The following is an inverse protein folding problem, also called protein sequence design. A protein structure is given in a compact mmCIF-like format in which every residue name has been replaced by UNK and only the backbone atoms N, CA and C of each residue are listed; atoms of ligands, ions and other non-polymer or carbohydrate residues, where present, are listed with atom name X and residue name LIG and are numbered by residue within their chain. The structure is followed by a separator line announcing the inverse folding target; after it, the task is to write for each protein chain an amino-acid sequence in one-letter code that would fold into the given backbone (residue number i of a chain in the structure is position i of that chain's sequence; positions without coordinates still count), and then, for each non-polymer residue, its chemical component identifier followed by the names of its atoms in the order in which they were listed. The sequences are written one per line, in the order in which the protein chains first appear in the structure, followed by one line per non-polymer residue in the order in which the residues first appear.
data_IF_379514965606
#
_entry.id   IF_379514965606
#
_cell.length_a   1.000
_cell.length_b   1.000
_cell.length_c   1.000
_cell.angle_alpha   90.00
_cell.angle_beta   90.00
_cell.angle_gamma   90.00
#
_symmetry.space_group_name_H-M   'P 1'
#
loop_
_entity.id
_entity.type
_entity.pdbx_description
1 polymer ?
#
# COMPACT_ATOMS: atom_id res chain seq x y z
N UNK A 1 22.62 -20.63 -8.59
CA UNK A 1 22.91 -19.56 -7.44
C UNK A 1 23.77 -20.08 -6.93
N UNK A 2 24.70 -18.28 -6.77
CA UNK A 2 25.91 -18.87 -5.78
C UNK A 2 25.68 -18.36 -4.04
N UNK A 3 25.98 -18.94 -3.27
CA UNK A 3 25.94 -18.57 -2.17
C UNK A 3 27.05 -18.53 -1.66
N UNK A 4 27.19 -17.34 -0.46
CA UNK A 4 28.42 -17.50 0.24
C UNK A 4 28.54 -18.28 1.41
N UNK A 5 30.14 -18.04 2.00
CA UNK A 5 30.04 -19.41 3.30
C UNK A 5 29.16 -19.23 4.30
N UNK A 6 28.44 -18.26 4.22
CA UNK A 6 27.35 -17.56 5.48
C UNK A 6 26.05 -18.03 5.39
N UNK A 7 25.99 -17.81 3.97
CA UNK A 7 24.61 -18.42 3.53
C UNK A 7 24.25 -19.77 3.47
N UNK A 8 25.59 -20.36 2.77
CA UNK A 8 25.49 -21.78 3.29
C UNK A 8 25.60 -22.41 4.36
N UNK A 9 26.14 -22.10 5.58
CA UNK A 9 25.71 -22.69 7.09
C UNK A 9 24.86 -21.94 7.29
N UNK A 10 23.92 -20.93 7.01
CA UNK A 10 22.44 -20.92 7.22
C UNK A 10 21.76 -21.63 6.56
N UNK A 11 21.91 -21.83 5.40
CA UNK A 11 21.09 -22.91 4.80
C UNK A 11 21.35 -24.44 5.45
N UNK A 12 22.20 -24.63 6.22
CA UNK A 12 22.29 -25.91 6.31
C UNK A 12 22.12 -26.03 7.88
N UNK A 13 21.61 -25.33 8.57
CA UNK A 13 21.34 -25.03 10.08
C UNK A 13 21.96 -24.56 10.93
N UNK A 14 23.21 -24.39 10.69
CA UNK A 14 23.84 -23.60 11.97
C UNK A 14 23.29 -22.61 12.39
N UNK A 15 22.81 -21.81 12.22
CA UNK A 15 22.30 -20.73 12.95
C UNK A 15 20.36 -21.13 13.40
N UNK A 16 20.10 -22.35 13.28
CA UNK A 16 19.24 -22.84 13.89
C UNK A 16 17.72 -23.43 12.50
N UNK A 17 17.11 -24.27 12.83
CA UNK A 17 16.19 -24.59 12.05
C UNK A 17 15.47 -23.80 11.10
N UNK A 18 14.59 -22.46 11.84
CA UNK A 18 13.97 -21.49 11.07
C UNK A 18 14.71 -20.62 10.51
N UNK A 19 15.77 -20.18 10.66
CA UNK A 19 16.51 -19.39 9.72
C UNK A 19 17.14 -20.45 8.30
N UNK A 20 17.47 -21.30 8.29
CA UNK A 20 17.69 -22.92 7.20
C UNK A 20 15.82 -23.09 6.52
N UNK A 21 15.19 -22.83 7.02
CA UNK A 21 13.85 -22.75 6.56
C UNK A 21 13.45 -21.46 5.81
N UNK A 22 13.74 -20.44 6.10
CA UNK A 22 13.47 -19.06 5.25
C UNK A 22 14.72 -18.92 4.43
N UNK A 23 15.89 -19.59 4.61
CA UNK A 23 16.98 -19.54 3.65
C UNK A 23 16.70 -20.25 2.20
N UNK A 24 16.03 -21.79 2.77
CA UNK A 24 15.48 -22.18 1.69
C UNK A 24 14.38 -21.75 0.38
N UNK A 25 13.42 -20.68 1.24
CA UNK A 25 12.41 -20.22 0.61
C UNK A 25 13.18 -19.08 -0.22
N UNK A 26 13.85 -18.15 0.17
CA UNK A 26 14.74 -17.53 -0.53
C UNK A 26 15.08 -17.97 -1.84
N UNK A 27 15.98 -19.35 -1.57
CA UNK A 27 16.51 -19.80 -2.68
C UNK A 27 15.69 -20.18 -3.58
N UNK A 28 14.62 -20.79 -3.17
CA UNK A 28 13.31 -21.05 -3.96
C UNK A 28 12.75 -20.39 -4.70
N UNK A 29 13.12 -19.18 -4.35
CA UNK A 29 12.38 -17.84 -4.66
C UNK A 29 13.35 -17.37 -6.24
N UNK A 30 14.91 -17.74 -6.24
CA UNK A 30 15.85 -16.95 -6.15
C UNK A 30 16.27 -17.60 -7.40
N UNK A 31 15.59 -18.97 -7.68
CA UNK A 31 15.44 -20.10 -8.20
C UNK A 31 14.53 -19.89 -9.58
N UNK A 32 13.36 -19.65 -9.20
CA UNK A 32 12.37 -19.35 -10.13
C UNK A 32 12.36 -18.00 -10.77
N UNK A 33 13.08 -17.15 -10.43
CA UNK A 33 13.34 -15.80 -11.44
C UNK A 33 14.97 -15.73 -11.64
N UNK A 34 15.74 -16.89 -11.96
CA UNK A 34 16.84 -16.79 -12.44
C UNK A 34 17.95 -15.82 -11.49
N UNK A 35 17.79 -15.66 -10.27
CA UNK A 35 18.77 -15.08 -9.65
C UNK A 35 20.06 -15.68 -9.08
N UNK A 36 21.42 -14.73 -9.73
CA UNK A 36 22.60 -15.72 -9.30
C UNK A 36 22.78 -15.87 -8.21
N UNK A 37 22.73 -14.94 -7.11
CA UNK A 37 23.08 -14.87 -5.25
C UNK A 37 22.09 -13.98 -4.92
N UNK A 38 22.32 -14.59 -3.55
CA UNK A 38 21.10 -13.26 -2.57
C UNK A 38 22.50 -12.02 -2.19
N UNK A 39 21.53 -10.97 -1.80
CA UNK A 39 21.94 -9.70 -1.60
C UNK A 39 21.76 -9.28 0.05
N UNK A 40 22.57 -8.75 0.71
CA UNK A 40 22.19 -8.19 2.05
C UNK A 40 20.88 -7.30 1.49
N UNK A 41 19.77 -7.33 2.74
CA UNK A 41 18.56 -6.28 2.90
C UNK A 41 18.85 -5.17 4.17
N UNK A 42 19.09 -4.08 4.54
CA UNK A 42 18.41 -3.30 5.46
C UNK A 42 17.38 -3.38 5.93
N UNK A 43 16.20 -3.46 5.07
CA UNK A 43 14.71 -3.20 5.74
C UNK A 43 13.76 -4.18 5.08
N UNK A 44 12.66 -4.71 5.87
CA UNK A 44 11.94 -5.49 5.63
C UNK A 44 10.35 -4.46 6.08
N UNK A 45 9.66 -4.92 5.25
CA UNK A 45 7.77 -4.46 5.75
C UNK A 45 7.12 -5.53 5.00
N UNK A 46 6.17 -6.24 5.61
CA UNK A 46 5.55 -7.48 5.92
C UNK A 46 4.37 -7.42 5.76
N UNK A 47 3.45 -7.44 4.57
CA UNK A 47 1.96 -7.53 4.59
C UNK A 47 1.49 -8.55 5.28
N UNK A 48 0.36 -8.79 5.98
CA UNK A 48 0.30 -9.71 7.45
C UNK A 48 -1.69 -9.55 6.98
N UNK A 49 -2.52 -10.87 6.90
CA UNK A 49 -3.53 -10.83 7.20
C UNK A 49 -4.07 -11.32 8.03
N UNK A 50 -3.76 -11.87 9.08
CA UNK A 50 -4.59 -12.45 9.89
C UNK A 50 -5.10 -14.02 9.58
N UNK A 51 -5.30 -14.21 8.72
CA UNK A 51 -5.66 -15.28 7.91
C UNK A 51 -4.93 -16.62 7.99
N UNK A 52 -5.75 -17.95 7.97
CA UNK A 52 -5.17 -19.20 8.25
C UNK A 52 -3.61 -19.41 7.62
N UNK A 53 -3.36 -19.37 6.17
CA UNK A 53 -2.19 -19.11 5.69
C UNK A 53 -0.78 -18.64 6.14
N UNK A 54 -1.27 -17.36 6.43
CA UNK A 54 -0.03 -16.60 7.34
C UNK A 54 -0.16 -17.07 8.66
N UNK A 55 -1.04 -17.18 9.11
CA UNK A 55 -1.06 -17.45 10.68
C UNK A 55 -0.14 -19.15 10.37
N UNK A 56 -0.46 -19.63 9.54
CA UNK A 56 0.33 -20.72 9.29
C UNK A 56 1.85 -21.07 9.11
N UNK A 57 1.81 -20.37 8.13
CA UNK A 57 3.27 -20.04 7.69
C UNK A 57 4.41 -19.41 8.60
N UNK A 58 4.20 -17.97 9.47
CA UNK A 58 4.65 -17.64 9.96
C UNK A 58 4.59 -18.33 11.28
N UNK A 59 3.87 -18.88 11.85
CA UNK A 59 4.10 -19.87 13.24
C UNK A 59 4.81 -20.53 12.83
N UNK A 60 5.26 -21.30 11.58
CA UNK A 60 6.27 -22.58 11.80
C UNK A 60 7.57 -22.20 11.32
N UNK A 61 7.76 -20.85 11.52
CA UNK A 61 9.05 -20.15 11.08
C UNK A 61 9.40 -19.82 12.97
N UNK A 62 8.33 -19.49 13.17
CA UNK A 62 8.58 -19.02 15.05
C UNK A 62 8.84 -20.92 15.75
N UNK A 63 8.06 -21.53 15.66
CA UNK A 63 8.12 -23.21 16.07
C UNK A 63 9.33 -23.51 15.88
N UNK A 64 10.06 -23.31 14.53
CA UNK A 64 11.15 -23.75 14.46
C UNK A 64 12.29 -22.68 14.81
N UNK A 65 11.69 -21.65 15.85
CA UNK A 65 12.78 -21.05 16.34
C UNK A 65 13.18 -20.12 15.65
N UNK A 66 12.80 -19.79 14.34
CA UNK A 66 12.80 -18.30 13.59
C UNK A 66 12.90 -17.27 14.73
N UNK A 67 13.99 -16.26 14.53
CA UNK A 67 14.07 -14.66 14.45
C UNK A 67 14.50 -14.03 13.45
N UNK A 68 13.66 -12.53 13.43
CA UNK A 68 14.21 -11.81 12.25
C UNK A 68 15.51 -11.03 12.42
N UNK A 69 16.34 -11.22 11.65
CA UNK A 69 17.59 -10.80 11.20
C UNK A 69 17.61 -9.01 11.37
N UNK A 70 16.60 -8.82 10.70
CA UNK A 70 16.16 -7.43 10.94
C UNK A 70 14.82 -7.15 11.07
N UNK A 71 14.66 -6.49 12.24
CA UNK A 71 13.24 -6.40 12.69
C UNK A 71 12.22 -5.42 11.67
N UNK A 72 11.33 -6.43 10.95
CA UNK A 72 10.26 -5.77 9.86
C UNK A 72 9.20 -4.47 10.43
N UNK A 73 8.72 -3.70 10.06
CA UNK A 73 7.51 -3.42 10.33
C UNK A 73 6.47 -4.10 9.58
N UNK A 74 5.14 -3.67 9.73
CA UNK A 74 4.16 -4.85 9.60
C UNK A 74 3.14 -3.94 8.99
N UNK A 75 2.46 -4.64 8.00
CA UNK A 75 1.34 -3.90 7.38
C UNK A 75 0.22 -3.96 8.11
N UNK A 76 -1.39 -3.23 8.08
CA UNK A 76 -2.26 -3.06 9.01
C UNK A 76 -2.93 -4.17 8.52
N UNK A 77 -3.72 -4.72 10.14
CA UNK A 77 -4.59 -6.08 9.91
C UNK A 77 -6.01 -5.32 10.15
N UNK A 78 -6.40 -5.05 11.57
CA UNK A 78 -7.61 -5.02 12.19
C UNK A 78 -7.67 -4.53 13.53
N UNK A 79 -7.98 -3.89 13.80
CA UNK A 79 -8.43 -3.23 15.05
C UNK A 79 -9.62 -3.50 15.96
N UNK A 80 -8.89 -5.10 16.53
CA UNK A 80 -10.06 -5.90 17.63
C UNK A 80 -11.03 -5.30 18.26
N UNK A 81 -10.09 -3.62 18.82
CA UNK A 81 -10.95 -3.05 20.13
C UNK A 81 -12.23 -2.06 19.57
N UNK A 82 -11.75 -1.45 18.13
CA UNK A 82 -12.40 -1.02 17.29
C UNK A 82 -13.47 -2.00 16.74
N UNK A 83 -13.71 -3.10 15.86
CA UNK A 83 -14.76 -3.59 15.54
C UNK A 83 -15.07 -4.87 16.32
N UNK A 84 -14.85 -4.98 17.68
CA UNK A 84 -15.24 -6.04 18.88
C UNK A 84 -16.64 -6.52 18.99
N UNK A 85 -17.37 -5.46 18.44
CA UNK A 85 -18.80 -5.76 18.26
C UNK A 85 -19.35 -6.34 17.18
N UNK A 86 -18.35 -6.25 16.13
CA UNK A 86 -18.79 -6.92 14.30
C UNK A 86 -17.62 -7.86 14.32
N UNK A 87 -16.78 -8.45 15.07
CA UNK A 87 -15.94 -9.72 14.85
C UNK A 87 -15.92 -10.97 15.53
N UNK A 88 -16.49 -11.85 14.91
CA UNK A 88 -16.38 -12.98 15.18
C UNK A 88 -15.27 -13.57 16.58
N UNK A 89 -15.71 -14.71 17.27
CA UNK A 89 -14.37 -14.90 18.26
C UNK A 89 -13.23 -15.44 17.35
N UNK A 90 -13.46 -16.40 16.52
CA UNK A 90 -12.23 -16.90 15.62
C UNK A 90 -11.34 -15.45 14.90
N UNK A 91 -12.70 -14.78 14.69
CA UNK A 91 -11.33 -13.18 13.74
C UNK A 91 -10.45 -12.74 14.89
N UNK A 92 -11.21 -12.68 16.11
CA UNK A 92 -10.17 -11.98 17.74
C UNK A 92 -9.06 -12.98 17.76
N UNK A 93 -9.65 -14.20 17.91
CA UNK A 93 -8.26 -15.37 17.75
C UNK A 93 -7.16 -15.39 16.98
N UNK A 94 -7.79 -14.87 15.41
CA UNK A 94 -6.76 -15.05 14.55
C UNK A 94 -6.06 -13.91 14.60
N UNK A 95 -6.51 -12.78 14.76
CA UNK A 95 -5.92 -11.22 14.78
C UNK A 95 -4.64 -11.11 16.22
N UNK A 96 -5.48 -11.72 17.19
CA UNK A 96 -4.87 -11.97 18.06
C UNK A 96 -3.45 -13.14 18.25
N UNK A 97 -3.45 -14.49 17.79
CA UNK A 97 -2.27 -15.34 17.20
C UNK A 97 -1.59 -14.49 16.51
N UNK A 98 -1.88 -14.07 15.43
CA UNK A 98 -0.79 -12.91 14.41
C UNK A 98 0.10 -12.24 14.99
N UNK A 99 -0.75 -11.43 15.79
CA UNK A 99 0.32 -10.17 16.88
C UNK A 99 1.53 -11.28 17.65
N UNK A 100 0.87 -12.36 18.25
CA UNK A 100 1.58 -13.13 18.96
C UNK A 100 2.75 -13.71 18.36
N UNK A 101 2.64 -13.90 16.91
CA UNK A 101 3.04 -14.81 15.99
C UNK A 101 4.26 -13.86 15.84
N UNK A 102 4.16 -12.92 14.95
CA UNK A 102 5.23 -11.79 14.52
C UNK A 102 6.01 -10.90 15.36
N UNK A 103 5.40 -10.53 16.88
CA UNK A 103 6.18 -9.98 18.04
C UNK A 103 7.15 -11.54 18.45
N UNK A 104 6.82 -12.75 18.49
CA UNK A 104 7.71 -13.70 18.66
C UNK A 104 9.22 -13.63 17.63
N UNK A 105 8.76 -13.53 16.05
CA UNK A 105 9.71 -13.52 15.36
C UNK A 105 10.38 -12.36 15.38
N UNK A 106 10.24 -11.31 16.11
CA UNK A 106 10.85 -10.12 16.42
C UNK A 106 10.46 -8.86 15.29
N UNK A 107 9.18 -8.59 15.36
CA UNK A 107 8.22 -7.61 13.94
C UNK A 107 7.85 -6.66 15.10
N UNK A 108 7.89 -5.38 13.84
CA UNK A 108 7.49 -4.07 14.75
C UNK A 108 6.08 -4.10 14.20
N UNK A 109 5.24 -3.75 15.00
CA UNK A 109 3.45 -3.73 14.71
C UNK A 109 3.22 -2.69 14.36
N UNK A 110 3.48 -2.02 13.89
CA UNK A 110 3.26 -0.52 12.77
C UNK A 110 2.04 -0.51 12.38
N UNK A 111 1.42 -1.30 12.15
CA UNK A 111 -0.06 -1.69 11.46
C UNK A 111 -0.26 -0.61 10.43
N UNK A 112 0.66 -0.34 9.78
CA UNK A 112 0.61 0.92 8.91
C UNK A 112 1.25 0.31 7.24
N UNK A 113 0.17 1.01 6.37
CA UNK A 113 0.66 0.91 4.84
C UNK A 113 1.14 1.70 4.29
N UNK A 114 1.59 3.19 4.97
CA UNK A 114 2.58 3.78 4.38
C UNK A 114 3.64 3.96 5.49
N UNK A 115 4.41 3.15 5.45
CA UNK A 115 5.28 2.65 6.47
C UNK A 115 6.91 3.67 5.99
N UNK A 116 6.85 3.88 4.83
CA UNK A 116 7.68 5.20 3.98
C UNK A 116 7.57 6.29 4.51
N UNK A 117 6.34 6.24 5.38
CA UNK A 117 6.50 8.34 6.19
C UNK A 117 7.24 8.63 7.12
N UNK A 118 7.36 7.47 7.86
CA UNK A 118 7.62 7.47 8.97
C UNK A 118 8.53 6.20 9.91
N UNK A 119 8.22 5.01 9.58
CA UNK A 119 8.10 4.22 10.70
C UNK A 119 9.50 3.22 9.86
N UNK A 120 9.45 3.70 8.56
CA UNK A 120 10.59 2.34 7.57
C UNK A 120 10.89 3.37 6.31
N UNK A 121 11.68 4.22 6.75
CA UNK A 121 12.32 5.28 5.66
C UNK A 121 13.62 4.74 4.87
N UNK A 122 13.39 3.96 3.90
CA UNK A 122 15.11 3.88 2.72
C UNK A 122 15.54 5.03 2.31
N UNK A 123 16.68 4.89 2.08
CA UNK A 123 17.69 5.89 1.75
C UNK A 123 17.62 5.29 -0.05
N UNK A 124 17.98 6.60 -0.94
CA UNK A 124 18.38 6.23 -2.55
C UNK A 124 19.29 4.92 -2.85
N UNK A 125 18.58 3.97 -3.47
CA UNK A 125 19.80 3.02 -3.73
C UNK A 125 19.43 1.75 -2.80
N UNK A 126 19.08 2.21 -1.77
CA UNK A 126 19.25 0.75 -0.66
C UNK A 126 18.12 -0.19 -0.93
N UNK A 127 19.01 -1.69 -0.64
CA UNK A 127 17.92 -2.82 -1.11
C UNK A 127 17.34 -3.26 -0.12
N UNK A 128 16.02 -3.25 -0.10
CA UNK A 128 14.98 -3.64 0.78
C UNK A 128 14.04 -4.84 0.65
N UNK A 129 13.04 -5.48 1.59
CA UNK A 129 12.31 -6.63 1.28
C UNK A 129 10.84 -5.68 1.67
N UNK A 130 10.26 -5.23 0.45
CA UNK A 130 8.84 -4.75 0.87
C UNK A 130 7.81 -5.75 0.08
N UNK A 131 6.62 -5.72 1.08
CA UNK A 131 5.36 -6.95 0.44
C UNK A 131 4.32 -5.97 0.05
N UNK A 132 4.27 -4.73 0.80
CA UNK A 132 3.04 -3.60 0.81
C UNK A 132 2.95 -3.55 -0.63
N UNK A 133 2.24 -3.82 -1.50
CA UNK A 133 2.01 -2.99 -2.68
C UNK A 133 2.46 -1.37 -3.07
N UNK A 134 1.30 -0.03 -1.77
CA UNK A 134 1.71 0.76 -2.15
C UNK A 134 2.91 1.85 -1.60
N UNK A 135 3.64 0.50 -0.61
CA UNK A 135 4.87 0.91 -0.39
C UNK A 135 5.85 0.26 -1.16
N UNK A 136 5.69 -0.77 -1.71
CA UNK A 136 6.56 -0.92 -2.93
C UNK A 136 7.26 0.34 -4.24
N UNK A 137 5.88 0.73 -4.64
CA UNK A 137 5.88 1.61 -5.63
C UNK A 137 6.72 3.00 -5.27
N UNK A 138 6.13 3.30 -3.81
CA UNK A 138 6.40 4.42 -3.31
C UNK A 138 8.32 4.69 -3.23
N UNK A 139 8.71 2.97 -2.76
CA UNK A 139 10.27 3.12 -1.98
C UNK A 139 10.77 2.90 -3.64
N UNK A 140 10.40 2.37 -4.42
CA UNK A 140 11.36 2.31 -5.85
C UNK A 140 10.85 4.10 -6.57
N UNK A 141 10.19 4.48 -6.55
CA UNK A 141 10.09 5.50 -7.59
C UNK A 141 10.28 6.58 -6.97
N UNK A 142 9.41 6.77 -5.99
CA UNK A 142 9.40 8.15 -5.14
C UNK A 142 10.84 8.05 -4.07
N UNK A 143 11.63 7.26 -3.94
CA UNK A 143 12.57 7.19 -2.85
C UNK A 143 14.01 6.76 -3.60
N UNK A 144 13.84 5.92 -4.70
CA UNK A 144 14.63 5.52 -5.22
C UNK A 144 15.44 4.01 -4.70
N UNK A 145 15.08 3.20 -3.49
CA UNK A 145 15.47 2.36 -2.94
C UNK A 145 15.14 1.43 -4.37
N UNK A 146 15.55 0.12 -3.93
CA UNK A 146 15.23 -1.25 -4.45
C UNK A 146 14.30 -2.48 -3.96
N UNK A 147 13.66 -2.85 -4.08
CA UNK A 147 12.80 -3.58 -4.04
C UNK A 147 11.80 -4.61 -4.87
N UNK A 148 11.40 -5.78 -4.86
CA UNK A 148 10.57 -6.46 -5.58
C UNK A 148 9.74 -6.33 -4.98
N UNK A 149 8.17 -6.14 -5.78
CA UNK A 149 7.14 -6.87 -4.89
C UNK A 149 7.07 -7.85 -4.29
N UNK A 150 7.63 -7.71 -2.91
CA UNK A 150 7.79 -8.91 -1.90
C UNK A 150 6.14 -9.78 -1.81
N UNK A 151 6.53 -11.25 -2.01
CA UNK A 151 4.75 -11.91 -0.81
C UNK A 151 4.93 -11.11 0.78
N UNK A 152 3.95 -11.68 1.10
CA UNK A 152 4.44 -12.08 2.94
C UNK A 152 5.21 -13.01 3.44
N UNK A 153 5.41 -13.94 2.62
CA UNK A 153 6.27 -15.17 2.91
C UNK A 153 7.65 -14.82 2.38
N UNK A 154 7.84 -14.06 1.21
CA UNK A 154 9.05 -14.23 1.41
C UNK A 154 10.11 -12.38 1.70
N UNK A 155 8.75 -11.64 1.86
CA UNK A 155 9.35 -10.20 2.48
C UNK A 155 9.92 -10.81 4.48
N UNK A 156 8.89 -11.91 4.34
CA UNK A 156 9.53 -12.46 6.28
C UNK A 156 10.16 -12.86 6.08
N UNK A 157 10.77 -13.80 5.18
CA UNK A 157 12.05 -14.65 5.30
C UNK A 157 13.19 -14.36 4.76
N UNK A 158 12.85 -12.37 3.85
CA UNK A 158 13.98 -11.54 3.99
C UNK A 158 14.44 -11.19 4.97
N UNK A 159 13.63 -10.87 5.85
CA UNK A 159 13.62 -10.16 7.72
C UNK A 159 14.18 -11.07 8.41
N UNK A 160 14.06 -12.77 8.34
CA UNK A 160 14.47 -13.88 9.10
C UNK A 160 16.03 -14.01 8.69
N UNK A 161 16.38 -14.24 7.22
CA UNK A 161 17.87 -14.05 6.86
C UNK A 161 18.24 -12.85 7.19
N UNK A 162 18.06 -11.76 6.78
CA UNK A 162 18.63 -10.59 6.16
C UNK A 162 19.18 -10.48 4.74
N UNK A 163 18.84 -11.40 3.88
CA UNK A 163 19.06 -11.55 2.52
C UNK A 163 17.57 -11.78 1.49
N UNK A 164 17.80 -11.14 0.28
CA UNK A 164 17.17 -11.35 -0.64
C UNK A 164 18.07 -12.04 -1.95
N UNK A 165 16.57 -12.67 -2.77
CA UNK A 165 17.74 -12.91 -4.58
C UNK A 165 17.58 -11.81 -5.06
N UNK A 166 19.22 -11.90 -5.42
CA UNK A 166 18.62 -10.54 -6.79
C UNK A 166 18.33 -10.70 -7.79
N UNK A 167 17.33 -10.19 -8.25
CA UNK A 167 16.34 -10.23 -9.39
C UNK A 167 15.63 -8.55 -9.59
N UNK A 168 14.58 -8.56 -10.79
CA UNK A 168 13.73 -7.94 -11.41
C UNK A 168 14.07 -6.56 -10.38
N UNK A 169 13.59 -5.83 -9.81
CA UNK A 169 13.50 -4.45 -9.65
C UNK A 169 15.30 -4.21 -8.85
N UNK A 170 15.93 -5.15 -8.19
CA UNK A 170 16.95 -4.88 -7.69
C UNK A 170 17.83 -4.35 -8.83
N UNK A 171 17.84 -4.83 -9.77
CA UNK A 171 19.12 -4.90 -11.06
C UNK A 171 18.63 -3.68 -11.63
N UNK A 172 19.59 -2.89 -12.24
CA UNK A 172 19.22 -1.62 -12.61
C UNK A 172 18.64 -1.50 -14.17
N UNK A 173 19.50 -2.40 -14.58
CA UNK A 173 18.78 -2.85 -16.39
C UNK A 173 17.18 -3.35 -16.29
N UNK A 174 16.72 -3.76 -15.08
CA UNK A 174 15.10 -3.60 -15.34
C UNK A 174 14.41 -2.52 -14.71
N UNK A 175 15.06 -1.67 -14.64
CA UNK A 175 14.92 -0.17 -14.10
C UNK A 175 14.27 1.18 -15.53
N UNK A 176 14.36 0.39 -16.24
CA UNK A 176 14.16 1.55 -17.72
C UNK A 176 13.01 1.47 -18.11
N UNK A 177 12.42 2.76 -18.16
CA UNK A 177 10.96 3.03 -18.96
C UNK A 177 10.53 2.46 -20.17
N UNK A 178 9.88 1.50 -20.10
CA UNK A 178 8.97 0.77 -21.68
C UNK A 178 8.32 1.54 -21.85
N UNK A 179 7.69 2.46 -21.76
CA UNK A 179 6.16 3.08 -22.02
C UNK A 179 6.02 4.85 -21.72
N UNK A 180 6.47 5.48 -22.73
CA UNK A 180 6.38 7.26 -22.43
C UNK A 180 4.89 7.16 -22.68
N UNK A 181 4.73 7.54 -21.51
CA UNK A 181 3.44 8.59 -20.97
C UNK A 181 2.73 9.68 -20.85
N UNK A 182 2.34 10.23 -22.00
CA UNK A 182 1.86 11.68 -22.26
C UNK A 182 0.58 12.31 -21.85
N UNK A 183 0.60 12.92 -20.50
CA UNK A 183 -0.52 13.31 -19.75
C UNK A 183 -0.81 14.85 -20.20
N UNK A 184 -2.43 14.51 -21.54
CA UNK A 184 -2.71 15.37 -21.72
C UNK A 184 -3.85 15.78 -20.85
N UNK A 185 -3.93 16.12 -19.51
CA UNK A 185 -5.03 16.40 -18.85
C UNK A 185 -5.17 17.03 -17.67
N UNK A 186 -5.85 17.97 -17.24
CA UNK A 186 -5.26 18.84 -16.03
C UNK A 186 -5.14 18.14 -15.05
N UNK A 187 -4.11 17.93 -13.99
CA UNK A 187 -3.91 17.56 -12.85
C UNK A 187 -3.93 18.88 -12.01
N UNK A 188 -5.09 18.71 -11.13
CA UNK A 188 -5.01 20.14 -10.13
C UNK A 188 -5.48 19.35 -8.89
N UNK A 189 -5.59 18.00 -8.43
CA UNK A 189 -5.67 17.45 -7.31
C UNK A 189 -5.29 16.26 -6.89
N UNK A 190 -4.82 15.77 -5.80
CA UNK A 190 -4.39 14.33 -5.19
C UNK A 190 -5.22 12.82 -6.09
N UNK A 191 -6.06 13.53 -6.26
CA UNK A 191 -7.12 12.43 -6.67
C UNK A 191 -7.31 12.41 -8.18
N UNK A 192 -6.81 13.64 -9.15
CA UNK A 192 -6.58 13.22 -10.45
C UNK A 192 -5.10 12.41 -10.40
N UNK A 193 -4.57 12.09 -9.60
CA UNK A 193 -3.37 11.31 -9.67
C UNK A 193 -3.45 9.66 -9.55
N UNK A 194 -4.65 9.84 -8.40
CA UNK A 194 -5.41 8.23 -8.19
C UNK A 194 -5.84 8.20 -9.52
N UNK A 195 -6.83 8.86 -10.22
CA UNK A 195 -7.32 8.46 -11.21
C UNK A 195 -6.51 8.19 -12.55
N UNK A 196 -5.54 9.27 -12.82
CA UNK A 196 -4.39 8.11 -13.82
C UNK A 196 -3.48 7.45 -13.40
N UNK A 197 -3.59 6.90 -11.92
CA UNK A 197 -3.07 5.43 -11.94
C UNK A 197 -3.58 4.43 -12.29
N UNK A 198 -5.23 4.85 -12.49
CA UNK A 198 -6.64 3.67 -12.56
C UNK A 198 -6.58 3.68 -14.34
N UNK A 199 -5.41 4.29 -15.12
CA UNK A 199 -5.65 4.29 -16.50
C UNK A 199 -4.70 3.39 -16.84
N UNK A 200 -3.86 2.06 -15.88
CA UNK A 200 -3.11 1.20 -16.27
C UNK A 200 -3.38 0.28 -17.16
N UNK A 201 -5.02 0.08 -17.72
CA UNK A 201 -5.15 -0.61 -19.06
C UNK A 201 -4.94 -0.14 -20.11
N UNK A 202 -4.82 1.11 -20.14
CA UNK A 202 -4.67 1.79 -21.29
C UNK A 202 -3.31 1.66 -21.69
N UNK A 203 -2.04 2.34 -20.69
CA UNK A 203 -1.21 2.23 -20.49
C UNK A 203 -0.48 0.77 -20.55
N UNK A 204 -0.85 0.13 -19.91
CA UNK A 204 -0.58 -1.53 -20.25
C UNK A 204 1.18 -1.57 -20.18
N UNK A 205 1.44 -3.08 -20.19
CA UNK A 205 2.55 -3.93 -19.52
C UNK A 205 3.68 -2.27 -19.66
N UNK A 206 4.47 -2.99 -18.76
CA UNK A 206 6.11 -2.34 -18.78
C UNK A 206 6.26 -1.49 -17.33
N UNK A 207 7.24 -0.47 -17.20
CA UNK A 207 7.48 0.71 -16.59
C UNK A 207 7.15 1.81 -17.33
N UNK A 208 5.86 2.77 -16.78
CA UNK A 208 5.67 3.87 -17.39
C UNK A 208 6.40 5.16 -16.90
N UNK A 209 6.95 6.14 -17.67
CA UNK A 209 7.33 7.08 -17.58
C UNK A 209 6.40 8.63 -17.98
N UNK A 210 5.86 9.27 -16.54
CA UNK A 210 4.88 10.07 -17.41
C UNK A 210 5.00 11.55 -17.59
N UNK A 211 5.11 11.87 -19.00
CA UNK A 211 5.35 13.49 -19.41
C UNK A 211 4.43 14.03 -19.59
N UNK A 212 4.67 15.69 -19.28
CA UNK A 212 3.82 16.19 -19.05
C UNK A 212 3.54 16.85 -17.50
N UNK A 213 3.32 16.18 -16.71
CA UNK A 213 3.56 16.45 -15.34
C UNK A 213 4.36 17.28 -14.44
N UNK A 214 3.42 17.96 -13.75
CA UNK A 214 4.50 19.47 -13.10
C UNK A 214 5.82 18.66 -12.45
N UNK A 215 6.89 19.64 -11.95
CA UNK A 215 8.05 19.33 -11.16
C UNK A 215 7.23 19.54 -10.00
N UNK A 216 6.54 19.79 -9.31
CA UNK A 216 5.69 19.80 -7.96
C UNK A 216 4.66 19.10 -7.60
N UNK A 217 4.70 18.14 -7.25
CA UNK A 217 3.81 17.36 -6.74
C UNK A 217 4.05 16.99 -5.74
N UNK A 218 2.74 16.42 -4.80
CA UNK A 218 2.46 16.52 -3.03
C UNK A 218 3.17 15.34 -3.09
N UNK A 219 3.35 15.18 -1.78
CA UNK A 219 3.45 13.73 -1.48
C UNK A 219 2.13 12.37 -1.59
N UNK A 220 0.83 13.42 -1.59
CA UNK A 220 -0.52 12.29 -1.40
C UNK A 220 -0.84 11.76 -2.89
N UNK A 221 -0.06 12.95 -3.31
CA UNK A 221 -0.47 12.72 -5.23
C UNK A 221 0.57 11.44 -5.94
N UNK A 222 1.84 11.44 -5.07
CA UNK A 222 2.46 10.13 -5.40
C UNK A 222 1.87 8.82 -5.25
N UNK A 223 1.62 9.09 -3.37
CA UNK A 223 1.24 8.22 -2.97
C UNK A 223 -0.19 7.26 -3.65
N UNK A 224 -1.05 8.50 -4.58
CA UNK A 224 -2.34 7.69 -4.74
C UNK A 224 -2.16 7.49 -6.28
N UNK A 225 -1.08 7.80 -7.01
CA UNK A 225 -0.89 7.66 -7.94
C UNK A 225 -0.12 5.98 -8.46
N UNK A 226 0.75 6.01 -7.59
CA UNK A 226 1.97 4.25 -6.78
C UNK A 226 0.65 3.82 -6.63
N UNK A 227 -0.17 4.19 -5.68
CA UNK A 227 -1.17 2.91 -5.14
C UNK A 227 -2.44 2.46 -6.05
N UNK A 228 -2.91 3.25 -6.91
CA UNK A 228 -3.58 2.90 -8.07
C UNK A 228 -2.74 2.22 -9.06
N UNK A 229 -1.92 2.40 -9.52
CA UNK A 229 -1.06 1.70 -10.48
C UNK A 229 -0.59 0.59 -10.62
N UNK A 230 -0.50 0.37 -9.43
CA UNK A 230 -0.27 -1.51 -8.72
C UNK A 230 -1.23 -2.19 -8.65
N UNK A 231 -2.78 -1.10 -8.32
CA UNK A 231 -4.41 -1.90 -8.54
C UNK A 231 -4.43 -2.45 -9.88
N UNK A 232 -4.23 -1.21 -10.66
CA UNK A 232 -4.66 -1.34 -12.32
C UNK A 232 -3.98 -2.08 -13.22
N UNK A 233 -2.58 -1.89 -12.93
CA UNK A 233 -1.64 -2.47 -14.04
C UNK A 233 -0.68 -3.44 -13.50
N UNK A 234 -0.85 -4.13 -12.15
CA UNK A 234 0.28 -4.52 -11.14
C UNK A 234 2.01 -4.08 -11.48
N UNK A 235 2.41 -2.76 -11.67
CA UNK A 235 3.17 -2.10 -11.66
C UNK A 235 4.02 -2.03 -10.40
N UNK A 236 5.53 -2.03 -10.94
CA UNK A 236 6.40 -2.40 -9.17
C UNK A 236 7.22 -0.88 -9.54
N UNK A 237 7.03 0.24 -10.49
CA UNK A 237 7.84 1.34 -10.85
C UNK A 237 7.13 2.07 -12.06
N UNK A 238 7.30 2.92 -11.53
CA UNK A 238 7.15 4.44 -12.80
C UNK A 238 7.90 5.34 -12.33
N UNK A 239 8.75 6.33 -13.58
CA UNK A 239 9.33 7.44 -13.44
C UNK A 239 8.59 8.92 -13.75
N UNK A 240 8.60 9.69 -13.35
CA UNK A 240 8.42 11.43 -13.62
C UNK A 240 9.38 12.27 -14.10
N UNK A 241 9.97 12.70 -15.12
CA UNK A 241 10.69 13.42 -15.23
C UNK A 241 11.58 14.75 -14.04
N UNK A 242 12.18 14.97 -13.34
CA UNK A 242 12.62 15.79 -12.19
C UNK A 242 11.87 15.52 -11.03
N UNK A 243 11.27 14.82 -11.03
CA UNK A 243 10.25 14.25 -9.69
C UNK A 243 9.97 12.85 -9.15
N UNK A 244 10.49 11.92 -9.64
CA UNK A 244 10.94 10.46 -9.10
C UNK A 244 12.51 10.32 -9.11
N UNK A 245 13.11 9.67 -7.75
CA UNK A 245 14.45 10.01 -7.32
C UNK A 245 15.26 9.45 -8.56
N UNK A 246 15.38 8.63 -9.21
CA UNK A 246 16.31 8.11 -10.07
C UNK A 246 16.43 9.22 -11.22
N UNK A 247 14.84 9.82 -12.02
CA UNK A 247 14.68 10.69 -12.80
C UNK A 247 15.58 12.37 -12.52
N UNK A 248 15.31 12.33 -10.98
CA UNK A 248 15.43 13.57 -10.63
C UNK A 248 17.65 13.71 -10.25
N UNK A 249 18.19 12.28 -9.93
CA UNK A 249 19.15 12.20 -10.02
C UNK A 249 20.25 11.95 -11.39
N UNK A 250 19.45 12.23 -12.31
CA UNK A 250 19.87 12.26 -14.03
C UNK A 250 19.71 10.91 -14.51
N UNK A 251 19.33 10.00 -14.39
CA UNK A 251 18.82 9.23 -14.77
C UNK A 251 18.24 8.90 -16.37
N UNK A 252 18.84 8.11 -17.30
CA UNK A 252 18.21 8.06 -18.04
C UNK A 252 16.81 7.30 -18.38
N UNK A 253 16.01 7.81 -18.69
CA UNK A 253 14.54 6.80 -18.02
C UNK A 253 14.21 6.03 -19.19
N UNK A 254 14.99 6.03 -20.38
CA UNK A 254 14.94 5.07 -21.19
C UNK A 254 16.34 4.30 -21.86
N UNK A 255 17.15 4.20 -21.18
CA UNK A 255 18.50 3.61 -21.20
C UNK A 255 19.30 4.10 -22.65
N UNK A 256 19.11 5.33 -23.05
CA UNK A 256 19.33 5.72 -24.60
C UNK A 256 18.64 5.14 -25.30
N UNK A 257 17.51 4.49 -25.55
CA UNK A 257 16.71 3.72 -26.39
C UNK A 257 15.61 4.48 -26.44
N UNK A 258 15.00 4.71 -27.74
CA UNK A 258 13.29 4.79 -27.91
C UNK A 258 12.58 4.14 -26.86
N UNK A 259 11.35 5.03 -26.65
CA UNK A 259 10.00 3.85 -25.61
C UNK A 259 9.59 2.74 -26.29
N UNK A 260 9.51 1.62 -25.82
CA UNK A 260 8.62 0.69 -26.45
C UNK A 260 7.40 1.02 -27.24
N UNK A 261 6.51 1.77 -26.13
CA UNK A 261 5.16 1.91 -26.98
C UNK A 261 5.56 3.54 -26.31
N UNK A 262 4.66 4.82 -27.12
CA UNK A 262 3.82 5.98 -26.33
C UNK A 262 2.66 5.71 -26.28
N UNK A 263 1.84 6.47 -24.73
CA UNK A 263 0.32 6.67 -24.65
C UNK A 263 -0.14 7.69 -24.69
N UNK A 264 -0.90 8.41 -24.55
CA UNK A 264 -1.95 9.60 -24.68
C UNK A 264 -2.83 9.33 -23.53
N UNK A 265 -2.75 9.64 -22.24
CA UNK A 265 -3.81 10.15 -21.44
C UNK A 265 -4.50 11.22 -20.98
N UNK A 266 -5.64 11.38 -21.64
CA UNK A 266 -6.42 12.22 -22.21
C UNK A 266 -7.81 12.86 -21.06
N UNK A 267 -7.94 14.23 -20.84
CA UNK A 267 -8.90 14.16 -20.17
C UNK A 267 -10.46 13.66 -19.73
N UNK A 268 -10.88 12.85 -21.28
CA UNK A 268 -11.83 11.88 -21.60
C UNK A 268 -11.20 10.70 -20.98
N UNK A 269 -10.23 9.94 -20.72
CA UNK A 269 -9.86 9.17 -20.22
C UNK A 269 -10.06 8.95 -19.17
N UNK A 270 -9.48 9.83 -17.80
CA UNK A 270 -9.77 10.34 -16.54
C UNK A 270 -11.56 10.19 -16.21
N UNK A 271 -11.71 11.05 -17.00
CA UNK A 271 -13.54 10.77 -17.07
C UNK A 271 -14.17 9.17 -17.29
N UNK A 272 -14.01 8.79 -18.14
CA UNK A 272 -14.41 7.36 -18.14
C UNK A 272 -14.10 6.55 -17.19
N UNK A 273 -12.46 6.49 -17.05
CA UNK A 273 -11.77 5.15 -15.65
C UNK A 273 -12.75 5.32 -14.44
N UNK A 274 -13.30 6.98 -14.15
CA UNK A 274 -14.40 6.65 -13.16
C UNK A 274 -16.35 6.45 -13.23
N UNK A 275 -16.53 6.22 -14.71
CA UNK A 275 -17.91 5.82 -15.00
C UNK A 275 -17.91 4.50 -14.28
N UNK A 276 -16.82 3.80 -14.10
CA UNK A 276 -16.91 2.22 -13.28
C UNK A 276 -17.03 2.41 -12.00
N UNK A 277 -16.99 3.57 -11.39
CA UNK A 277 -17.66 3.70 -10.13
C UNK A 277 -18.59 4.94 -9.82
N UNK A 278 -19.67 4.65 -10.33
CA UNK A 278 -20.97 5.23 -10.35
C UNK A 278 -21.28 5.02 -8.99
N UNK A 279 -22.11 6.20 -8.49
CA UNK A 279 -22.93 6.17 -7.37
C UNK A 279 -24.24 4.77 -7.59
N UNK A 280 -25.13 4.62 -6.76
CA UNK A 280 -25.73 4.36 -6.53
C UNK A 280 -27.27 4.69 -7.63
N UNK A 281 -28.43 3.75 -8.16
CA UNK A 281 -29.01 4.49 -9.13
C UNK A 281 -30.15 5.69 -7.73
N UNK A 282 -30.51 5.39 -6.61
CA UNK A 282 -31.28 6.13 -6.29
C UNK A 282 -30.65 7.33 -5.32
N UNK A 283 -29.67 7.18 -5.39
CA UNK A 283 -27.95 8.19 -5.33
C UNK A 283 -27.79 8.74 -3.87
N UNK A 284 -28.45 7.56 -2.58
CA UNK A 284 -28.17 7.70 -1.07
C UNK A 284 -27.02 7.60 -0.95
N UNK A 285 -26.10 8.00 0.30
CA UNK A 285 -25.26 7.47 0.64
C UNK A 285 -25.17 7.69 2.11
N UNK A 286 -25.01 5.96 2.43
CA UNK A 286 -25.23 5.65 3.96
C UNK A 286 -23.66 5.86 4.98
N UNK A 287 -22.43 5.81 3.84
CA UNK A 287 -21.30 5.84 4.51
C UNK A 287 -19.97 6.48 3.89
N UNK A 288 -19.01 6.48 4.27
CA UNK A 288 -17.98 7.60 3.32
C UNK A 288 -16.72 6.82 4.00
N UNK A 289 -15.84 5.82 3.47
CA UNK A 289 -14.37 5.39 3.93
C UNK A 289 -13.46 5.90 3.21
N UNK A 290 -12.65 6.69 3.34
CA UNK A 290 -11.19 7.72 3.17
C UNK A 290 -9.84 6.81 4.20
N UNK A 291 -9.25 7.19 3.47
CA UNK A 291 -7.65 6.47 3.90
C UNK A 291 -7.36 5.42 3.20
N UNK A 292 -7.30 5.17 2.35
CA UNK A 292 -6.97 3.97 1.13
C UNK A 292 -5.73 4.31 0.12
N UNK A 293 -4.47 4.71 0.71
CA UNK A 293 -3.64 3.95 1.96
C UNK A 293 -4.10 5.15 3.01
N UNK A 294 -3.21 4.70 3.98
CA UNK A 294 -3.59 5.54 5.50
C UNK A 294 -3.25 7.06 4.96
N UNK A 295 -4.65 7.62 5.61
CA UNK A 295 -4.60 9.36 5.42
C UNK A 295 -3.19 9.48 6.31
N UNK A 296 -2.49 10.62 6.11
CA UNK A 296 -1.66 11.25 6.71
C UNK A 296 -2.46 12.62 7.82
N UNK A 297 -1.64 12.98 8.41
CA UNK A 297 -2.74 14.44 9.67
C UNK A 297 -2.90 15.19 8.65
N UNK A 298 -2.11 15.64 7.65
CA UNK A 298 -3.02 16.80 6.78
C UNK A 298 -4.06 16.33 6.54
N UNK A 299 -4.09 15.17 5.49
CA UNK A 299 -5.67 14.77 4.84
C UNK A 299 -6.70 15.01 5.81
N UNK A 300 -6.40 14.04 6.95
CA UNK A 300 -7.08 14.82 8.49
C UNK A 300 -7.80 15.76 8.70
N UNK A 301 -7.07 16.81 8.89
CA UNK A 301 -7.73 18.41 8.86
C UNK A 301 -8.43 19.03 8.02
N UNK A 302 -7.89 18.36 6.71
CA UNK A 302 -8.88 18.79 5.49
C UNK A 302 -10.19 17.72 5.67
N UNK A 303 -10.28 17.03 5.93
CA UNK A 303 -11.76 16.70 6.41
C UNK A 303 -12.76 17.19 7.23
N UNK A 304 -11.62 17.55 8.26
CA UNK A 304 -12.31 18.30 9.81
C UNK A 304 -12.90 20.11 8.92
N UNK A 305 -12.01 20.53 7.86
CA UNK A 305 -12.52 21.49 7.26
C UNK A 305 -13.32 21.56 6.16
N UNK A 306 -13.16 20.59 5.65
CA UNK A 306 -14.51 20.25 4.61
C UNK A 306 -15.81 20.02 5.58
N UNK A 307 -15.61 19.49 6.00
CA UNK A 307 -17.26 19.13 7.52
C UNK A 307 -17.32 21.19 8.07
N UNK A 308 -16.72 21.56 8.19
CA UNK A 308 -16.99 23.07 8.55
C UNK A 308 -18.00 22.93 9.47
N UNK A 309 -17.99 22.42 10.62
CA UNK A 309 -18.70 22.54 11.92
C UNK A 309 -20.12 21.39 11.37
N UNK A 310 -20.26 21.29 10.70
CA UNK A 310 -21.96 20.81 9.96
C UNK A 310 -21.63 18.99 10.27
N UNK A 311 -22.24 18.04 11.22
CA UNK A 311 -22.47 16.46 11.16
C UNK A 311 -23.00 15.89 10.61
N UNK A 312 -22.25 15.36 9.48
CA UNK A 312 -22.44 14.09 8.92
C UNK A 312 -23.60 13.78 9.06
N UNK A 313 -24.64 13.25 8.07
CA UNK A 313 -25.69 12.33 7.49
C UNK A 313 -24.86 10.91 7.66
N UNK A 314 -24.83 10.57 6.79
CA UNK A 314 -23.81 9.19 6.53
C UNK A 314 -22.81 8.92 7.67
N UNK A 315 -22.30 7.91 7.85
CA UNK A 315 -20.68 7.53 9.08
C UNK A 315 -19.82 7.72 8.10
N UNK A 316 -18.89 8.61 8.68
CA UNK A 316 -17.65 8.68 8.06
C UNK A 316 -16.55 7.96 8.46
N UNK A 317 -15.68 6.70 8.37
CA UNK A 317 -14.87 6.20 8.51
C UNK A 317 -13.38 6.43 7.96
N UNK A 318 -12.55 7.33 8.81
CA UNK A 318 -11.31 7.76 8.27
C UNK A 318 -10.04 6.41 9.15
N UNK A 319 -9.18 5.94 8.17
CA UNK A 319 -8.34 5.34 8.22
C UNK A 319 -6.74 5.33 7.86
N UNK A 320 -6.19 5.68 9.30
CA UNK A 320 -4.85 5.95 9.35
C UNK A 320 -4.31 4.97 10.06
N UNK A 321 -2.54 5.60 10.88
CA UNK A 321 -1.79 4.94 11.47
C UNK A 321 -2.00 5.54 12.92
N UNK A 322 -1.33 4.45 14.28
CA UNK A 322 -2.07 4.52 15.35
C UNK A 322 -1.07 5.71 16.09
N UNK A 323 -0.04 6.12 14.81
CA UNK A 323 1.00 7.22 15.16
C UNK A 323 0.52 8.72 15.17
N UNK A 324 -0.68 8.47 14.12
CA UNK A 324 -1.50 9.61 13.26
C UNK A 324 -2.58 10.26 13.99
N UNK A 325 -3.05 8.54 14.52
CA UNK A 325 -4.25 8.77 15.51
C UNK A 325 -4.17 9.48 16.80
N UNK A 326 -3.21 8.92 17.45
CA UNK A 326 -1.90 9.46 18.67
C UNK A 326 -2.18 11.07 18.17
N UNK A 327 -1.61 11.33 17.45
CA UNK A 327 -1.12 13.00 17.50
C UNK A 327 -2.36 13.74 16.96
N UNK A 328 -3.28 12.92 16.24
CA UNK A 328 -4.79 13.58 16.47
C UNK A 328 -5.55 13.80 17.36
N UNK A 329 -5.68 12.87 18.21
CA UNK A 329 -6.56 12.55 19.62
C UNK A 329 -5.45 13.58 20.37
N UNK A 330 -4.13 14.28 20.47
CA UNK A 330 -2.93 14.72 21.50
C UNK A 330 -3.43 16.17 21.18
N UNK A 331 -3.63 16.99 19.98
CA UNK A 331 -4.34 17.85 19.23
C UNK A 331 -6.11 17.75 19.89
N UNK A 332 -6.34 17.23 19.66
CA UNK A 332 -7.92 17.02 19.88
C UNK A 332 -8.99 17.31 18.63
N UNK A 333 -8.01 16.84 17.60
CA UNK A 333 -9.03 16.60 16.14
C UNK A 333 -9.36 15.24 16.30
N UNK A 334 -9.43 14.56 16.98
CA UNK A 334 -9.78 13.28 16.96
C UNK A 334 -11.47 13.54 17.76
N UNK A 335 -11.08 14.09 18.46
CA UNK A 335 -12.89 14.55 19.31
C UNK A 335 -13.40 15.59 18.44
N UNK A 336 -13.34 16.51 17.83
CA UNK A 336 -13.94 17.15 16.82
C UNK A 336 -14.57 16.15 15.79
N UNK A 337 -13.85 15.72 15.04
CA UNK A 337 -14.01 15.27 13.94
C UNK A 337 -15.54 13.70 14.45
N UNK A 338 -15.19 13.29 15.74
CA UNK A 338 -15.93 12.30 16.35
C UNK A 338 -17.57 13.40 16.65
N UNK A 339 -17.32 14.32 17.08
CA UNK A 339 -18.60 15.07 17.09
C UNK A 339 -19.18 15.39 15.95
N UNK A 340 -18.63 15.23 14.69
CA UNK A 340 -18.98 15.84 13.23
C UNK A 340 -19.76 14.28 12.96
N UNK A 341 -19.51 13.18 13.44
CA UNK A 341 -19.72 11.78 12.77
C UNK A 341 -18.47 11.14 11.82
N UNK A 342 -17.23 11.60 12.05
CA UNK A 342 -16.07 11.17 11.75
C UNK A 342 -15.63 10.04 12.08
N UNK A 343 -15.24 8.75 12.32
CA UNK A 343 -14.68 8.31 13.10
C UNK A 343 -13.16 7.56 12.66
N UNK A 344 -12.35 8.43 13.63
CA UNK A 344 -10.73 8.13 13.15
C UNK A 344 -10.18 6.36 13.58
N UNK A 345 -10.07 5.41 12.41
CA UNK A 345 -9.23 4.42 12.97
C UNK A 345 -8.11 4.02 12.36
N UNK A 346 -7.34 3.53 13.48
CA UNK A 346 -5.95 3.50 13.37
C UNK A 346 -6.00 1.31 13.17
N UNK A 347 -4.77 0.96 12.20
CA UNK A 347 -4.45 -0.42 12.18
C UNK A 347 -5.01 -0.85 11.65
N UNK A 348 -5.86 -0.71 10.90
CA UNK A 348 -6.78 -1.86 9.70
C UNK A 348 -6.53 -0.87 8.54
N UNK A 349 -7.23 -2.18 8.08
CA UNK A 349 -6.84 -2.36 6.49
C UNK A 349 -8.70 -2.49 5.92
N UNK A 350 -8.72 -1.60 4.52
CA UNK A 350 -9.61 -1.36 3.93
C UNK A 350 -10.05 -2.67 3.31
N UNK A 351 -9.69 -3.47 3.32
CA UNK A 351 -9.74 -5.01 2.45
C UNK A 351 -10.61 -5.85 3.76
N UNK A 352 -9.94 -5.93 5.09
CA UNK A 352 -10.45 -6.99 5.55
C UNK A 352 -11.88 -7.12 5.89
N UNK A 353 -12.22 -8.02 5.31
CA UNK A 353 -14.12 -8.08 5.06
C UNK A 353 -15.09 -8.74 6.42
N UNK A 354 -13.87 -9.22 7.08
CA UNK A 354 -14.61 -9.41 8.66
C UNK A 354 -15.17 -8.36 9.49
N UNK A 355 -14.29 -6.44 8.96
CA UNK A 355 -14.69 -5.77 9.81
C UNK A 355 -15.74 -4.63 9.04
N UNK A 356 -15.66 -5.09 7.84
CA UNK A 356 -16.65 -4.49 6.91
C UNK A 356 -17.92 -4.86 6.45
N UNK A 357 -18.17 -5.78 6.33
CA UNK A 357 -19.54 -6.93 6.04
C UNK A 357 -20.64 -6.51 6.25
N UNK A 358 -20.69 -5.76 7.08
CA UNK A 358 -22.01 -4.67 7.84
C UNK A 358 -22.31 -3.53 6.55
N UNK A 359 -21.19 -3.43 5.55
CA UNK A 359 -21.61 -2.21 4.93
C UNK A 359 -22.06 -3.10 2.98
N UNK A 360 -22.30 -4.24 3.56
CA UNK A 360 -22.56 -5.20 1.98
C UNK A 360 -24.05 -4.79 1.97
N UNK A 361 -23.91 -4.47 0.44
CA UNK A 361 -25.49 -3.86 0.05
C UNK A 361 -26.00 -2.27 0.18
N UNK A 362 -25.22 -1.80 1.39
CA UNK A 362 -25.43 -0.19 1.13
C UNK A 362 -24.62 0.73 0.17
N UNK A 363 -25.24 1.55 0.26
CA UNK A 363 -24.60 2.60 -0.37
C UNK A 363 -23.59 4.19 -0.13
N UNK A 364 -22.23 3.58 -0.55
CA UNK A 364 -21.38 4.26 -0.22
C UNK A 364 -20.49 4.96 -0.87
N UNK A 365 -18.85 6.02 -0.16
CA UNK A 365 -18.27 6.86 -1.04
C UNK A 365 -17.02 6.77 -0.23
N UNK A 366 -16.20 6.57 -1.66
CA UNK A 366 -14.71 6.55 -0.92
C UNK A 366 -13.68 7.45 -1.84
N UNK A 367 -12.37 8.52 -2.01
CA UNK A 367 -11.42 8.82 -2.37
C UNK A 367 -10.65 8.04 -2.66
N UNK A 368 -10.94 6.76 -2.49
CA UNK A 368 -9.56 5.44 -2.80
C UNK A 368 -10.27 4.17 -3.87
N UNK A 369 -9.92 4.68 -5.15
CA UNK A 369 -10.18 3.37 -6.21
C UNK A 369 -10.01 2.45 -5.84
N UNK A 370 -8.71 2.24 -5.19
CA UNK A 370 -8.05 0.94 -4.58
C UNK A 370 -9.50 0.65 -3.55
N UNK A 371 -9.38 1.47 -2.61
CA UNK A 371 -10.65 1.09 -1.76
C UNK A 371 -11.43 0.46 -1.95
N UNK A 372 -12.27 1.22 -3.06
CA UNK A 372 -13.18 0.58 -3.40
C UNK A 372 -13.57 -0.94 -4.59
N UNK A 373 -12.10 -1.25 -5.31
CA UNK A 373 -12.01 -2.01 -6.01
C UNK A 373 -11.64 -3.61 -4.88
N UNK A 374 -10.66 -3.08 -3.76
CA UNK A 374 -10.95 -4.69 -2.95
C UNK A 374 -12.09 -4.86 -2.13
N UNK A 375 -12.97 -3.56 -1.28
CA UNK A 375 -14.30 -4.12 -0.65
C UNK A 375 -15.33 -4.85 -1.63
N UNK A 376 -15.03 -4.38 -3.37
CA UNK A 376 -16.20 -5.37 -4.35
C UNK A 376 -15.82 -6.79 -3.82
N UNK A 377 -15.19 -7.28 -3.49
CA UNK A 377 -14.97 -8.74 -3.13
C UNK A 377 -15.61 -9.03 -2.28
N UNK A 378 -15.77 -8.15 -1.10
CA UNK A 378 -17.04 -8.42 -0.16
C UNK A 378 -18.17 -8.31 -0.60
N UNK A 379 -18.83 -7.98 -1.20
CA UNK A 379 -20.01 -7.18 -1.72
C UNK A 379 -20.64 -5.98 -1.74
N UNK A 380 -18.83 -4.98 -1.17
CA UNK A 380 -19.34 -3.69 -0.93
C UNK A 380 -19.01 -3.03 -1.79
N UNK A 381 -20.17 -2.23 -2.25
CA UNK A 381 -19.84 -1.17 -3.68
C UNK A 381 -19.93 -0.06 -3.20
N UNK A 382 -19.03 0.81 -3.42
CA UNK A 382 -18.41 2.34 -3.37
C UNK A 382 -18.89 3.23 -4.33
N UNK A 383 -18.79 4.74 -4.98
CA UNK A 383 -18.60 5.61 -5.41
C UNK A 383 -17.60 5.93 -4.93
N UNK A 384 -16.59 6.48 -6.44
CA UNK A 384 -15.22 6.87 -6.47
C UNK A 384 -15.30 8.16 -6.95
N UNK A 385 -14.80 9.43 -6.23
CA UNK A 385 -14.88 10.89 -6.25
C UNK A 385 -13.67 11.27 -5.22
N UNK A 386 -13.40 12.89 -5.62
CA UNK A 386 -12.58 13.26 -4.69
C UNK A 386 -12.95 13.63 -3.13
N UNK A 387 -12.29 13.69 -2.00
CA UNK A 387 -12.36 14.41 -0.69
C UNK A 387 -13.24 14.70 -1.22
N UNK A 388 -13.28 16.19 -1.24
CA UNK A 388 -14.38 17.01 -1.54
C UNK A 388 -15.68 16.92 -1.53
N UNK A 389 -16.26 16.08 -2.45
CA UNK A 389 -17.09 15.92 -3.08
C UNK A 389 -17.52 14.74 -2.09
N UNK A 390 -16.66 13.40 -1.86
CA UNK A 390 -17.47 12.57 -0.89
C UNK A 390 -17.90 13.09 0.47
N UNK A 391 -17.11 14.04 0.88
CA UNK A 391 -17.74 14.80 2.54
C UNK A 391 -18.70 15.13 1.81
N UNK A 392 -19.01 16.27 1.23
CA UNK A 392 -20.17 17.25 0.47
C UNK A 392 -21.39 15.98 0.24
N UNK A 393 -21.17 14.89 -0.05
CA UNK A 393 -22.71 13.87 0.37
C UNK A 393 -22.59 13.36 1.39
N UNK A 394 -21.19 12.96 2.10
CA UNK A 394 -21.78 12.20 3.43
C UNK A 394 -22.60 13.37 4.55
N UNK A 395 -22.56 14.30 4.05
CA UNK A 395 -22.92 15.66 4.71
C UNK A 395 -24.47 15.66 4.27
N UNK A 396 -24.61 15.20 3.41
CA UNK A 396 -25.73 15.71 2.73
C UNK A 396 -26.93 13.94 2.88
N UNK A 397 -25.73 12.92 2.86
CA UNK A 397 -26.63 11.51 3.04
C UNK A 397 -26.84 11.38 1.52
N UNK A 398 -26.46 12.07 0.58
CA UNK A 398 -26.78 11.90 -0.75
C UNK A 398 -26.12 12.18 -1.72
N UNK A 399 -26.25 11.86 -3.26
CA UNK A 399 -25.50 12.86 -4.12
C UNK A 399 -26.28 13.60 -4.81
N UNK A 400 -25.69 15.17 -4.64
CA UNK A 400 -25.45 16.20 -4.95
C UNK A 400 -25.16 17.05 -5.30
#
# INVERSE_FOLDING_TARGET
MKLTDHQQKMLDGAFGKGKAMAMQIQIGVGKCFDAERLVPVSRAHVSLSAQEADIWFAGKLLDAGASCAIAPTVNPGYSVDYFRSRLTDAAVENMRKTERIYRGLGARLTYCCTPYLADNVPSYGEIIAFSETNATLYANAVLGARTNRESAASALCAAVTGYAPEYGMLLQENRFADVAVRVDAKMESDFDYAVLGLCGKKIGKGIPAFLGLPEKISTEALIALGAELNVSGSYDLYHIPNVTAEAAHGFDLFGGKAPKREVTITQSDLEQTLEAFSPSADGSIEYCILGCPHYTYAQIEEVERLLGGEKAKADIHILTSAAIKRAAKESGLEDRLLDLGADLIADTCVDEACCWGYLAGKPGVTDSPKGAYYMETAGIRMAVRDTATCIHWAKQGRVC
#
